data_IF_337096653715
#
_entry.id   IF_337096653715
#
_cell.length_a   1.000
_cell.length_b   1.000
_cell.length_c   1.000
_cell.angle_alpha   90.00
_cell.angle_beta   90.00
_cell.angle_gamma   90.00
#
_symmetry.space_group_name_H-M   'P 1'
#
loop_
_entity.id
_entity.type
_entity.pdbx_description
1 polymer ?
#
# COMPACT_ATOMS: atom_id res chain seq x y z
N UNK A 1 -14.40 12.39 13.92
CA UNK A 1 -14.38 12.74 12.78
C UNK A 1 -13.03 14.46 12.79
N UNK A 2 -12.76 14.58 13.61
CA UNK A 2 -11.56 15.56 14.37
C UNK A 2 -10.46 15.45 14.17
N UNK A 3 -9.85 14.16 13.67
CA UNK A 3 -8.23 14.09 13.62
C UNK A 3 -7.30 14.70 12.49
N UNK A 4 -5.96 14.74 12.60
CA UNK A 4 -5.40 16.05 11.47
C UNK A 4 -5.21 15.39 10.38
N UNK A 5 -5.31 13.90 9.89
CA UNK A 5 -5.66 13.83 8.72
C UNK A 5 -6.95 14.28 8.28
N UNK A 6 -7.06 15.13 6.66
CA UNK A 6 -8.49 14.95 6.03
C UNK A 6 -8.48 13.73 5.44
N UNK A 7 -9.64 13.68 5.29
CA UNK A 7 -10.05 12.24 4.14
C UNK A 7 -11.37 12.97 3.06
N UNK A 8 -11.40 13.27 2.20
CA UNK A 8 -13.02 13.71 1.32
C UNK A 8 -12.96 12.49 0.78
N UNK A 9 -14.64 13.06 0.08
CA UNK A 9 -14.96 12.07 -1.14
C UNK A 9 -14.67 12.91 -2.64
N UNK A 10 -14.55 12.30 -3.75
CA UNK A 10 -14.31 12.84 -4.60
C UNK A 10 -15.48 13.45 -5.12
N UNK A 11 -15.51 14.45 -6.20
CA UNK A 11 -16.83 14.83 -6.08
C UNK A 11 -17.05 14.45 -7.55
N UNK A 12 -18.65 13.68 -7.38
CA UNK A 12 -19.02 12.45 -8.49
C UNK A 12 -19.42 13.36 -9.86
N UNK A 13 -19.50 14.71 -9.94
CA UNK A 13 -20.04 15.39 -10.98
C UNK A 13 -18.63 15.62 -12.02
N UNK A 14 -17.33 15.44 -10.84
CA UNK A 14 -15.83 15.81 -11.57
C UNK A 14 -15.68 14.44 -12.17
N UNK A 15 -15.71 13.10 -12.21
CA UNK A 15 -15.21 12.20 -12.52
C UNK A 15 -16.28 11.43 -13.78
N UNK A 16 -15.57 11.62 -14.73
CA UNK A 16 -15.87 11.00 -16.44
C UNK A 16 -16.11 9.73 -16.55
N UNK A 17 -17.72 9.48 -17.59
CA UNK A 17 -17.98 7.92 -17.15
C UNK A 17 -18.36 7.77 -15.76
N UNK A 18 -18.00 8.20 -14.81
CA UNK A 18 -18.89 7.56 -13.74
C UNK A 18 -20.97 7.25 -13.28
N UNK A 19 -21.30 7.51 -14.12
CA UNK A 19 -22.93 7.15 -14.40
C UNK A 19 -22.99 6.55 -15.05
N UNK A 20 -21.82 6.57 -16.06
CA UNK A 20 -22.33 4.98 -17.32
C UNK A 20 -21.55 3.55 -16.46
N UNK A 21 -20.54 3.89 -15.74
CA UNK A 21 -19.71 2.68 -15.16
C UNK A 21 -20.93 2.54 -13.83
N UNK A 22 -21.48 3.10 -13.37
CA UNK A 22 -22.74 2.73 -12.07
C UNK A 22 -23.35 2.12 -12.75
N UNK A 23 -24.29 2.07 -14.04
CA UNK A 23 -25.45 1.76 -14.66
C UNK A 23 -25.08 0.40 -15.32
N UNK A 24 -24.03 0.40 -15.66
CA UNK A 24 -23.34 -1.23 -16.37
C UNK A 24 -22.92 -1.77 -14.94
N UNK A 25 -22.18 -1.56 -13.93
CA UNK A 25 -22.12 -2.06 -12.71
C UNK A 25 -23.04 -2.71 -12.42
N UNK A 26 -24.49 -1.86 -11.75
CA UNK A 26 -25.84 -2.31 -11.75
C UNK A 26 -26.31 -3.52 -12.41
N UNK A 27 -26.22 -3.57 -13.48
CA UNK A 27 -26.98 -4.62 -14.87
C UNK A 27 -25.79 -5.49 -14.53
N UNK A 28 -24.98 -5.80 -14.18
CA UNK A 28 -23.78 -7.43 -13.55
C UNK A 28 -24.04 -7.51 -12.04
N UNK A 29 -24.95 -6.89 -11.37
CA UNK A 29 -25.33 -7.47 -10.23
C UNK A 29 -24.17 -6.37 -9.47
N UNK A 30 -23.67 -5.68 -9.06
CA UNK A 30 -22.97 -4.64 -8.60
C UNK A 30 -23.55 -3.32 -7.96
N UNK A 31 -24.36 -3.27 -7.23
CA UNK A 31 -24.75 -2.06 -6.88
C UNK A 31 -24.26 -0.70 -6.90
N UNK A 32 -24.54 0.04 -6.67
CA UNK A 32 -23.66 1.71 -6.61
C UNK A 32 -23.77 1.66 -5.02
N UNK A 33 -22.41 1.55 -4.31
CA UNK A 33 -22.07 1.79 -2.43
C UNK A 33 -21.80 3.39 -2.76
N UNK A 34 -21.85 4.36 -1.78
CA UNK A 34 -21.29 5.23 -1.66
C UNK A 34 -20.68 5.37 -0.66
N UNK A 35 -20.36 4.49 0.01
CA UNK A 35 -19.08 4.43 1.26
C UNK A 35 -18.41 3.25 0.75
N UNK A 36 -17.76 2.76 0.07
CA UNK A 36 -17.02 1.49 0.50
C UNK A 36 -15.79 1.72 1.08
N UNK A 37 -15.63 2.49 2.21
CA UNK A 37 -15.16 1.77 3.50
C UNK A 37 -16.21 1.62 4.65
N UNK A 38 -18.03 1.74 4.22
CA UNK A 38 -18.44 1.57 5.12
C UNK A 38 -19.22 0.10 5.36
N UNK A 39 -19.88 -0.11 6.35
CA UNK A 39 -20.37 -1.47 6.76
C UNK A 39 -20.06 -2.70 5.68
N UNK A 40 -20.49 -2.04 4.23
CA UNK A 40 -20.22 -3.31 2.90
C UNK A 40 -19.38 -2.61 2.24
N UNK A 41 -18.40 -3.12 1.54
CA UNK A 41 -17.32 -2.87 0.80
C UNK A 41 -17.55 -3.32 -0.81
N UNK A 42 -19.04 -4.26 -0.66
CA UNK A 42 -18.78 -5.10 -2.42
C UNK A 42 -20.31 -3.61 -3.00
N UNK A 43 -19.71 -3.54 -4.08
CA UNK A 43 -20.13 -2.79 -5.33
C UNK A 43 -19.31 -1.92 -6.42
N UNK A 44 -19.48 -0.80 -7.06
CA UNK A 44 -19.36 0.21 -7.29
C UNK A 44 -19.29 1.52 -6.95
N UNK A 45 -18.18 1.95 -6.77
CA UNK A 45 -18.56 3.53 -5.64
C UNK A 45 -17.17 4.81 -5.99
N UNK A 46 -17.45 5.81 -5.56
CA UNK A 46 -15.84 6.95 -5.50
C UNK A 46 -15.32 6.22 -4.24
N UNK A 47 -13.81 6.75 -4.93
CA UNK A 47 -12.59 6.90 -3.94
C UNK A 47 -12.76 7.69 -2.99
N UNK A 48 -12.56 7.50 -1.40
CA UNK A 48 -11.98 8.78 -0.33
C UNK A 48 -10.50 8.65 -0.90
N UNK A 49 -10.00 9.68 -0.34
CA UNK A 49 -9.18 10.68 -0.97
C UNK A 49 -8.50 11.62 0.42
N UNK A 50 -7.38 11.15 0.73
CA UNK A 50 -6.44 11.96 1.77
C UNK A 50 -6.17 13.33 0.66
N UNK A 51 -6.97 14.07 -0.03
CA UNK A 51 -6.84 15.34 -0.53
C UNK A 51 -7.13 16.45 -0.12
N UNK A 52 -6.91 17.49 0.04
CA UNK A 52 -8.23 18.30 0.71
C UNK A 52 -7.86 19.68 -0.11
N UNK A 53 -8.42 20.52 -0.94
CA UNK A 53 -8.03 21.48 -1.43
C UNK A 53 -6.76 21.24 -2.20
N UNK A 54 -7.39 20.39 -3.47
CA UNK A 54 -6.42 19.82 -4.00
C UNK A 54 -4.92 19.61 -3.70
N UNK A 55 -4.49 19.70 -2.91
CA UNK A 55 -3.37 19.23 -2.22
C UNK A 55 -3.39 17.86 -1.51
N UNK A 56 -2.47 17.51 -1.30
CA UNK A 56 -2.00 15.54 -0.49
C UNK A 56 -1.99 15.77 0.84
N UNK A 57 -3.09 15.19 1.46
CA UNK A 57 -2.73 15.60 3.29
C UNK A 57 -1.89 14.44 3.43
N UNK A 58 -0.47 14.48 3.53
CA UNK A 58 0.62 13.75 3.67
C UNK A 58 0.99 13.75 5.27
N UNK A 59 1.24 12.30 5.81
CA UNK A 59 1.73 12.28 7.16
C UNK A 59 2.54 13.66 7.34
N UNK A 60 3.75 13.87 6.52
CA UNK A 60 4.66 15.23 6.81
C UNK A 60 3.70 16.23 7.27
N UNK A 61 2.78 16.82 6.49
CA UNK A 61 1.83 18.22 6.56
C UNK A 61 1.18 17.65 7.68
N UNK A 62 0.34 16.72 7.66
CA UNK A 62 -0.91 16.51 8.87
C UNK A 62 -0.03 16.44 10.06
N UNK A 63 0.78 15.69 10.24
CA UNK A 63 1.20 15.42 12.04
C UNK A 63 2.63 16.00 12.16
N UNK A 64 3.51 15.96 11.06
CA UNK A 64 5.37 16.48 11.35
C UNK A 64 5.07 17.81 11.37
N UNK A 65 4.58 18.90 10.67
CA UNK A 65 4.71 20.02 10.26
C UNK A 65 4.43 20.79 11.62
N UNK A 66 2.99 20.24 12.07
CA UNK A 66 1.91 21.01 13.16
C UNK A 66 3.22 20.91 14.83
N UNK A 67 4.34 20.26 14.53
CA UNK A 67 4.96 19.25 15.87
C UNK A 67 6.51 19.87 15.53
N UNK A 68 6.73 20.51 14.36
CA UNK A 68 8.17 20.58 14.14
C UNK A 68 8.72 22.05 15.31
N UNK A 69 7.87 22.52 15.59
CA UNK A 69 8.51 23.95 16.66
C UNK A 69 7.99 23.38 18.21
N UNK A 70 8.12 21.89 18.30
CA UNK A 70 8.26 21.50 19.68
C UNK A 70 9.19 21.13 20.40
N UNK A 71 10.33 21.86 21.35
CA UNK A 71 11.41 21.77 21.88
C UNK A 71 11.89 20.35 22.34
N UNK A 72 10.69 19.49 22.36
CA UNK A 72 11.11 18.34 22.70
C UNK A 72 11.22 17.22 21.23
N UNK A 73 11.17 17.70 20.10
CA UNK A 73 11.21 16.81 19.38
C UNK A 73 12.84 17.65 18.37
N UNK A 74 13.25 16.33 18.10
CA UNK A 74 14.27 16.42 16.98
C UNK A 74 14.28 15.48 15.99
N UNK A 75 14.36 16.02 14.59
CA UNK A 75 14.08 15.77 13.36
C UNK A 75 15.77 15.12 13.01
N UNK A 76 16.28 14.30 12.34
CA UNK A 76 17.37 14.09 11.55
C UNK A 76 17.55 13.37 10.40
N UNK A 77 17.33 14.46 9.26
CA UNK A 77 17.47 13.65 7.63
C UNK A 77 18.98 13.25 7.34
N UNK A 78 18.72 12.57 6.41
CA UNK A 78 20.00 12.50 5.57
C UNK A 78 20.55 11.30 7.14
N UNK A 79 19.65 10.59 8.17
CA UNK A 79 20.34 9.34 9.03
C UNK A 79 20.09 8.41 8.19
N UNK A 80 21.43 7.55 7.58
CA UNK A 80 20.86 6.28 7.88
C UNK A 80 21.05 4.72 8.76
N UNK A 81 20.07 4.31 9.38
CA UNK A 81 20.03 3.28 10.42
C UNK A 81 20.63 2.05 9.78
N UNK A 82 21.77 1.76 10.66
CA UNK A 82 22.84 0.67 10.38
C UNK A 82 22.52 -0.95 11.15
N UNK A 83 22.08 -0.58 12.48
CA UNK A 83 22.34 -1.03 13.70
C UNK A 83 21.23 -1.08 14.45
N UNK A 84 20.16 -2.19 15.20
CA UNK A 84 20.42 -1.29 16.94
C UNK A 84 21.42 -1.76 17.70
N UNK A 85 21.15 -0.95 18.88
CA UNK A 85 22.21 -0.99 20.14
C UNK A 85 21.28 -1.73 20.97
N UNK A 86 22.30 -3.25 21.56
CA UNK A 86 21.59 -4.08 22.49
C UNK A 86 22.24 -4.20 23.50
N UNK A 87 21.89 -4.36 24.79
CA UNK A 87 22.46 -5.19 25.92
C UNK A 87 21.65 -5.75 26.16
N UNK A 88 22.32 -6.99 26.15
CA UNK A 88 21.81 -7.97 26.45
C UNK A 88 20.18 -8.60 25.50
N UNK A 89 19.33 -8.30 26.05
CA UNK A 89 17.62 -8.64 25.50
C UNK A 89 17.31 -7.24 25.23
N UNK A 90 17.92 -6.24 25.88
CA UNK A 90 17.09 -4.87 25.95
C UNK A 90 17.87 -3.98 24.37
N UNK A 91 17.00 -3.35 23.42
CA UNK A 91 17.29 -2.54 22.64
C UNK A 91 17.52 -0.96 23.83
N UNK A 92 18.13 -0.24 23.20
CA UNK A 92 18.71 0.56 24.05
C UNK A 92 19.14 1.78 23.73
N UNK A 93 19.33 2.09 22.19
CA UNK A 93 19.31 2.86 20.79
C UNK A 93 19.70 2.41 19.90
N UNK A 94 20.17 3.48 18.55
CA UNK A 94 20.17 2.85 17.28
C UNK A 94 21.78 3.47 16.76
N UNK A 95 22.16 2.90 16.17
CA UNK A 95 23.62 2.88 15.55
C UNK A 95 23.44 3.53 13.72
N UNK A 96 23.54 4.91 13.57
CA UNK A 96 23.36 5.63 12.07
C UNK A 96 24.37 5.96 11.63
N UNK A 97 24.43 6.23 10.43
CA UNK A 97 25.34 7.47 9.96
C UNK A 97 24.60 8.37 8.97
N UNK A 98 25.33 10.04 9.34
CA UNK A 98 25.37 10.79 8.35
C UNK A 98 26.19 11.21 7.35
N UNK A 99 26.31 11.09 6.37
CA UNK A 99 27.19 10.95 4.91
C UNK A 99 28.07 9.78 5.51
N UNK A 100 29.15 10.26 5.71
CA UNK A 100 30.11 8.62 6.06
C UNK A 100 30.68 9.01 7.81
N UNK A 101 29.74 9.90 8.34
CA UNK A 101 30.09 10.07 10.02
C UNK A 101 28.93 8.90 10.91
N UNK A 102 29.96 7.92 10.92
CA UNK A 102 29.22 7.10 12.29
C UNK A 102 28.73 7.93 13.57
N UNK A 103 27.06 7.72 14.08
CA UNK A 103 26.45 7.88 15.37
C UNK A 103 26.12 7.40 15.85
N UNK A 104 25.70 7.33 17.68
CA UNK A 104 24.88 6.39 17.96
C UNK A 104 23.95 7.91 18.64
N UNK A 105 22.73 7.26 18.84
CA UNK A 105 21.78 7.65 19.65
C UNK A 105 21.19 6.54 20.65
N UNK A 106 20.82 7.12 22.15
CA UNK A 106 20.53 6.47 23.04
C UNK A 106 18.86 6.65 23.43
N UNK A 107 18.31 5.66 23.71
CA UNK A 107 16.80 5.91 23.84
C UNK A 107 16.81 5.34 25.65
N UNK A 108 15.99 6.23 26.50
CA UNK A 108 15.73 5.77 28.07
C UNK A 108 14.66 4.71 27.90
N UNK A 109 14.12 5.08 27.31
CA UNK A 109 12.68 4.01 27.26
C UNK A 109 12.71 3.33 26.41
N UNK A 110 12.52 3.40 24.83
CA UNK A 110 12.17 2.00 23.92
C UNK A 110 12.40 3.06 22.11
N UNK A 111 12.85 2.07 21.43
CA UNK A 111 13.20 2.07 20.69
C UNK A 111 11.95 2.22 18.94
N UNK A 112 11.53 2.91 18.74
CA UNK A 112 10.06 2.63 17.85
C UNK A 112 10.45 2.63 16.30
N UNK A 113 10.87 1.36 15.58
CA UNK A 113 11.17 0.99 14.44
C UNK A 113 10.05 1.10 13.47
N UNK A 114 10.18 2.55 12.19
CA UNK A 114 9.01 2.53 11.15
C UNK A 114 9.62 2.51 10.22
N UNK A 115 10.41 1.69 9.63
CA UNK A 115 11.02 1.71 8.40
C UNK A 115 10.56 1.02 7.37
N UNK A 116 9.27 0.40 7.49
CA UNK A 116 8.58 -0.09 6.25
C UNK A 116 8.75 -1.74 6.11
N UNK A 117 7.97 -2.38 5.36
CA UNK A 117 8.26 -3.84 5.26
C UNK A 117 9.27 -4.12 4.45
N UNK A 118 10.29 -3.24 3.85
CA UNK A 118 11.21 -3.78 3.31
C UNK A 118 12.76 -3.94 4.57
N UNK A 119 12.44 -2.45 4.89
CA UNK A 119 13.82 -2.16 5.96
C UNK A 119 13.61 -2.57 7.36
N UNK A 120 12.66 -2.47 7.88
CA UNK A 120 12.09 -3.21 9.05
C UNK A 120 12.89 -4.50 9.82
N UNK A 121 12.49 -5.45 9.24
CA UNK A 121 13.23 -7.01 8.94
C UNK A 121 14.34 -6.49 8.64
N UNK A 122 15.18 -5.81 7.64
CA UNK A 122 16.49 -5.61 7.25
C UNK A 122 17.28 -5.18 8.80
N UNK A 123 16.60 -4.53 9.20
CA UNK A 123 17.52 -3.90 10.22
C UNK A 123 17.06 -4.76 11.70
N UNK A 124 16.65 -4.85 12.23
CA UNK A 124 16.18 -6.38 12.94
C UNK A 124 17.50 -7.31 12.64
N UNK A 125 17.86 -7.82 11.28
CA UNK A 125 18.90 -8.51 11.11
C UNK A 125 20.52 -8.21 10.89
N UNK A 126 20.56 -6.74 10.43
CA UNK A 126 21.69 -5.95 11.01
C UNK A 126 22.05 -6.07 11.86
N UNK A 127 20.90 -6.14 13.08
CA UNK A 127 21.05 -6.42 14.58
C UNK A 127 21.39 -7.72 15.34
N UNK A 128 21.52 -8.83 14.44
CA UNK A 128 21.41 -9.81 14.94
C UNK A 128 20.15 -9.99 15.84
N UNK A 129 19.00 -9.94 15.34
CA UNK A 129 17.61 -10.56 15.34
C UNK A 129 17.02 -11.24 14.27
N UNK A 130 16.70 -12.25 14.24
CA UNK A 130 16.30 -12.71 13.17
C UNK A 130 16.98 -14.33 12.69
N UNK A 131 16.64 -15.13 12.19
CA UNK A 131 16.55 -16.22 11.64
C UNK A 131 18.42 -16.84 11.61
N UNK A 132 18.63 -17.60 12.56
CA UNK A 132 19.96 -18.02 12.77
C UNK A 132 20.81 -18.39 11.52
N UNK A 133 20.58 -18.99 10.52
CA UNK A 133 20.91 -19.28 9.17
C UNK A 133 21.30 -17.81 8.42
N UNK A 134 20.56 -17.57 8.34
CA UNK A 134 20.58 -16.32 7.44
C UNK A 134 21.63 -15.24 8.25
N UNK A 135 21.27 -15.18 9.42
CA UNK A 135 22.80 -14.04 9.87
C UNK A 135 23.98 -14.90 9.81
N UNK A 136 24.02 -15.70 10.30
CA UNK A 136 25.58 -16.48 10.12
C UNK A 136 25.92 -16.93 8.74
N UNK A 137 25.20 -16.99 7.59
CA UNK A 137 25.66 -16.72 5.97
C UNK A 137 25.61 -15.06 5.59
N UNK A 138 25.70 -14.01 6.72
CA UNK A 138 25.74 -12.38 6.56
C UNK A 138 27.06 -12.64 7.21
N UNK A 139 27.32 -13.25 8.54
CA UNK A 139 28.79 -13.51 9.18
C UNK A 139 27.72 -12.47 10.46
N UNK A 140 26.88 -12.60 10.67
CA UNK A 140 26.17 -11.79 12.11
C UNK A 140 26.16 -12.95 13.09
N UNK A 141 26.95 -12.35 13.97
CA UNK A 141 26.44 -13.35 15.52
C UNK A 141 24.71 -13.38 15.49
N UNK A 142 24.13 -14.36 15.93
CA UNK A 142 22.97 -14.37 16.47
C UNK A 142 23.27 -13.82 17.55
N UNK A 143 21.52 -12.68 18.01
CA UNK A 143 21.84 -11.82 19.62
C UNK A 143 20.48 -12.84 19.85
N UNK A 144 19.57 -13.07 18.77
CA UNK A 144 18.40 -13.28 18.81
C UNK A 144 17.20 -14.02 18.21
N UNK A 145 17.23 -15.58 18.31
CA UNK A 145 16.26 -16.14 16.77
C UNK A 145 15.12 -15.93 17.04
N UNK A 146 14.26 -15.09 16.18
CA UNK A 146 13.09 -14.53 16.11
C UNK A 146 12.95 -15.14 14.26
N UNK A 147 12.09 -16.59 14.00
CA UNK A 147 12.15 -16.99 12.71
C UNK A 147 11.13 -15.83 11.53
N UNK A 148 10.44 -15.76 11.90
CA UNK A 148 9.35 -14.72 11.30
C UNK A 148 9.81 -13.33 10.96
N UNK A 149 11.27 -13.09 10.98
CA UNK A 149 11.52 -11.49 10.75
C UNK A 149 11.80 -11.89 9.47
N UNK A 150 11.57 -11.15 8.11
CA UNK A 150 11.74 -11.38 6.72
C UNK A 150 10.64 -12.14 6.57
N UNK A 151 9.74 -13.01 6.78
CA UNK A 151 9.06 -14.10 6.31
C UNK A 151 7.20 -13.02 6.47
N UNK A 152 6.30 -13.68 5.50
CA UNK A 152 5.30 -13.82 5.18
C UNK A 152 4.96 -12.27 4.17
N UNK A 153 5.90 -11.60 3.51
CA UNK A 153 5.73 -10.75 2.38
C UNK A 153 4.70 -10.65 1.62
N UNK A 154 3.81 -10.08 1.91
CA UNK A 154 2.83 -9.81 1.21
C UNK A 154 2.57 -8.67 0.20
N UNK A 155 2.08 -8.72 -1.04
CA UNK A 155 1.67 -7.50 -1.69
C UNK A 155 0.70 -7.71 -2.32
N UNK A 156 -0.40 -6.22 -3.16
CA UNK A 156 -1.08 -6.68 -4.06
C UNK A 156 -0.32 -6.39 -5.82
N UNK A 157 -0.62 -7.74 -6.56
CA UNK A 157 0.04 -8.19 -7.69
C UNK A 157 -1.20 -7.67 -8.76
N UNK A 158 -0.75 -5.97 -9.62
CA UNK A 158 -1.90 -5.83 -10.63
C UNK A 158 -1.57 -5.48 -11.62
N UNK A 159 -2.18 -6.54 -12.71
CA UNK A 159 -2.15 -6.00 -14.38
C UNK A 159 -2.85 -4.79 -14.84
N UNK A 160 -2.68 -4.28 -15.75
CA UNK A 160 -3.30 -3.05 -16.21
C UNK A 160 -3.84 -3.50 -17.39
N UNK A 161 -5.27 -3.64 -17.21
CA UNK A 161 -6.48 -3.80 -18.14
C UNK A 161 -6.59 -2.89 -18.64
N UNK A 162 -6.75 -2.58 -20.32
CA UNK A 162 -6.84 -1.12 -20.99
C UNK A 162 -8.27 -0.86 -22.27
N UNK A 163 -8.76 -0.08 -22.20
CA UNK A 163 -9.29 0.02 -22.89
C UNK A 163 -9.56 1.54 -23.70
N UNK A 164 -9.52 1.41 -25.22
CA UNK A 164 -9.86 2.26 -25.86
C UNK A 164 -11.29 2.77 -25.89
N UNK A 165 -11.56 4.11 -25.59
CA UNK A 165 -13.01 5.13 -25.48
C UNK A 165 -12.81 6.25 -26.96
N UNK A 166 -13.83 5.43 -27.97
CA UNK A 166 -14.52 6.77 -29.07
C UNK A 166 -14.99 7.92 -28.89
N UNK A 167 -15.95 8.00 -27.46
CA UNK A 167 -16.27 9.31 -27.32
C UNK A 167 -15.58 10.55 -26.79
N UNK A 168 -15.34 11.48 -27.65
CA UNK A 168 -14.66 12.60 -27.09
C UNK A 168 -14.99 13.27 -25.70
N UNK A 169 -14.08 13.64 -24.87
CA UNK A 169 -13.97 14.66 -23.87
C UNK A 169 -14.48 13.74 -22.53
N UNK A 170 -15.00 12.37 -22.91
CA UNK A 170 -15.16 11.01 -22.13
C UNK A 170 -14.03 10.81 -21.02
N UNK A 171 -12.59 11.41 -21.35
CA UNK A 171 -11.72 11.02 -20.45
C UNK A 171 -10.67 11.39 -19.93
N UNK A 172 -9.97 11.70 -19.39
CA UNK A 172 -8.70 12.75 -18.64
C UNK A 172 -7.84 12.83 -20.03
N UNK A 173 -7.43 12.32 -20.86
CA UNK A 173 -6.87 12.07 -21.85
C UNK A 173 -6.81 13.30 -22.48
N UNK A 174 -8.23 13.64 -23.12
CA UNK A 174 -8.29 15.10 -23.56
C UNK A 174 -8.09 16.10 -23.00
N UNK A 175 -7.99 16.60 -21.17
CA UNK A 175 -7.70 17.74 -20.61
C UNK A 175 -6.01 17.87 -20.38
N UNK A 176 -5.49 16.76 -20.95
CA UNK A 176 -3.78 16.73 -20.70
C UNK A 176 -3.16 17.28 -21.66
N UNK A 177 -3.80 18.11 -22.63
CA UNK A 177 -2.90 18.95 -23.94
C UNK A 177 -3.25 20.07 -24.01
N UNK A 178 -2.19 20.89 -24.48
CA UNK A 178 -2.67 21.82 -25.77
C UNK A 178 -3.33 23.24 -24.33
N UNK A 179 -4.19 24.44 -24.90
CA UNK A 179 -4.72 25.05 -24.01
C UNK A 179 -5.71 23.97 -22.72
N UNK A 180 -6.20 22.94 -23.14
CA UNK A 180 -7.13 22.54 -22.04
C UNK A 180 -6.08 22.23 -20.64
N UNK A 181 -5.02 21.53 -21.03
CA UNK A 181 -3.99 21.88 -19.94
C UNK A 181 -3.95 22.52 -19.13
N UNK A 182 -3.68 24.25 -19.61
CA UNK A 182 -3.23 25.37 -19.11
C UNK A 182 -4.66 25.89 -18.45
N UNK A 183 -5.72 25.66 -18.79
CA UNK A 183 -7.15 25.85 -18.22
C UNK A 183 -7.19 24.99 -17.22
N UNK A 184 -6.90 24.27 -17.51
CA UNK A 184 -6.63 23.12 -15.96
C UNK A 184 -5.52 23.29 -15.06
N UNK A 185 -4.47 23.21 -15.28
CA UNK A 185 -3.19 24.16 -14.32
C UNK A 185 -3.55 25.45 -13.69
N UNK A 186 -4.37 26.37 -14.77
CA UNK A 186 -5.08 27.44 -14.15
C UNK A 186 -6.37 27.18 -13.05
N UNK A 187 -6.96 26.74 -13.50
CA UNK A 187 -7.88 26.18 -11.83
C UNK A 187 -7.56 25.45 -10.58
N UNK A 188 -6.39 24.64 -11.29
CA UNK A 188 -5.22 23.91 -10.22
C UNK A 188 -4.83 25.33 -9.37
N UNK A 189 -3.96 26.09 -9.95
CA UNK A 189 -3.06 27.16 -9.17
C UNK A 189 -4.21 27.84 -8.28
N UNK A 190 -5.24 28.14 -8.76
CA UNK A 190 -5.92 29.51 -8.32
C UNK A 190 -7.19 28.42 -7.02
N UNK A 191 -7.89 27.25 -7.44
CA UNK A 191 -8.57 26.82 -6.77
C UNK A 191 -8.91 25.08 -6.25
N UNK A 192 -7.36 24.95 -6.82
CA UNK A 192 -6.74 23.28 -6.43
C UNK A 192 -8.05 22.39 -6.76
N UNK A 193 -8.48 22.71 -7.66
CA UNK A 193 -10.00 22.00 -8.61
C UNK A 193 -9.18 21.48 -10.25
N UNK A 194 -9.83 20.74 -10.94
CA UNK A 194 -9.82 20.18 -11.98
C UNK A 194 -8.65 18.86 -11.94
N UNK A 195 -8.65 18.30 -13.01
CA UNK A 195 -8.27 16.91 -12.68
C UNK A 195 -7.05 17.01 -12.12
N UNK A 196 -5.81 18.27 -11.96
CA UNK A 196 -4.65 18.09 -11.27
C UNK A 196 -4.62 17.85 -9.91
N UNK A 197 -6.31 18.49 -9.34
CA UNK A 197 -6.52 18.32 -8.03
C UNK A 197 -6.89 17.35 -7.73
N UNK A 198 -7.67 15.94 -8.48
CA UNK A 198 -7.75 15.03 -7.97
C UNK A 198 -7.15 13.72 -7.82
N UNK A 199 -7.56 12.77 -7.58
CA UNK A 199 -6.99 11.22 -7.53
C UNK A 199 -7.31 10.91 -8.83
N UNK A 200 -6.10 10.25 -9.61
CA UNK A 200 -5.80 9.17 -10.60
C UNK A 200 -6.75 8.38 -10.79
N UNK A 201 -7.11 7.67 -9.47
CA UNK A 201 -8.19 6.46 -9.35
C UNK A 201 -9.63 7.21 -8.43
N UNK A 202 -10.87 7.57 -9.51
CA UNK A 202 -11.69 8.05 -8.64
C UNK A 202 -12.65 7.56 -8.08
N UNK A 203 -12.62 5.60 -9.64
CA UNK A 203 -13.76 4.85 -9.24
C UNK A 203 -12.99 3.30 -8.70
N UNK A 204 -13.65 2.93 -7.80
CA UNK A 204 -13.50 1.64 -7.59
C UNK A 204 -14.53 0.47 -7.73
N UNK A 205 -14.74 -0.85 -8.16
CA UNK A 205 -15.62 -1.59 -8.26
C UNK A 205 -14.46 -2.87 -7.09
N UNK A 206 -15.93 -2.97 -5.83
CA UNK A 206 -15.17 -4.28 -5.42
C UNK A 206 -16.32 -5.36 -5.38
N UNK A 207 -15.72 -6.72 -5.43
CA UNK A 207 -16.58 -7.92 -5.70
C UNK A 207 -16.04 -9.03 -4.90
N UNK A 208 -17.10 -10.17 -4.75
CA UNK A 208 -16.28 -11.44 -4.24
C UNK A 208 -16.64 -12.42 -6.11
N UNK A 209 -15.17 -12.98 -6.00
CA UNK A 209 -15.01 -13.96 -7.47
C UNK A 209 -15.53 -15.08 -7.20
N UNK A 210 -16.16 -15.80 -6.69
CA UNK A 210 -16.68 -16.79 -5.71
C UNK A 210 -17.81 -16.84 -4.76
N UNK A 211 -18.89 -17.35 -4.95
CA UNK A 211 -19.95 -17.61 -3.40
C UNK A 211 -19.42 -18.42 -2.71
N UNK A 212 -20.07 -18.36 -1.48
CA UNK A 212 -19.75 -18.33 0.16
C UNK A 212 -18.43 -17.40 0.32
N UNK A 213 -17.79 -16.37 -0.32
CA UNK A 213 -17.27 -15.40 0.54
C UNK A 213 -17.94 -14.34 1.16
N UNK A 214 -17.60 -14.18 2.23
CA UNK A 214 -18.32 -13.16 3.45
C UNK A 214 -17.99 -11.38 3.06
N UNK A 215 -17.03 -11.29 2.72
CA UNK A 215 -16.15 -10.32 1.92
C UNK A 215 -15.98 -10.22 0.61
N UNK A 216 -15.30 -8.81 -0.01
CA UNK A 216 -15.03 -8.82 -1.25
C UNK A 216 -13.58 -9.33 -1.47
N UNK A 217 -13.04 -9.96 -1.98
CA UNK A 217 -11.52 -10.84 -2.03
C UNK A 217 -11.07 -10.21 -3.43
N UNK A 218 -11.57 -9.12 -4.39
CA UNK A 218 -11.15 -8.79 -5.41
C UNK A 218 -11.49 -7.63 -5.94
N UNK A 219 -11.04 -6.28 -6.47
CA UNK A 219 -11.35 -4.93 -6.89
C UNK A 219 -11.13 -4.65 -7.65
N UNK A 220 -11.36 -3.64 -8.95
CA UNK A 220 -11.19 -3.35 -10.21
C UNK A 220 -10.53 -1.55 -9.70
N UNK A 221 -9.90 -0.64 -9.71
CA UNK A 221 -9.51 0.21 -9.80
C UNK A 221 -9.30 0.95 -11.44
N UNK A 222 -10.46 1.79 -11.32
CA UNK A 222 -10.21 2.58 -12.78
C UNK A 222 -9.79 4.01 -12.98
N UNK A 223 -9.13 3.99 -13.66
CA UNK A 223 -8.60 5.57 -13.79
C UNK A 223 -8.86 5.86 -15.56
N UNK A 224 -9.56 7.22 -15.49
CA UNK A 224 -10.62 7.20 -16.45
C UNK A 224 -9.66 8.05 -17.46
N UNK A 225 -8.31 7.23 -17.51
CA UNK A 225 -7.35 7.99 -18.91
C UNK A 225 -6.18 6.33 -19.03
N UNK A 226 -6.18 6.56 -20.23
CA UNK A 226 -4.67 5.84 -20.51
C UNK A 226 -3.64 6.32 -20.04
N UNK A 227 -2.27 5.68 -20.18
CA UNK A 227 -0.89 5.54 -19.67
C UNK A 227 -0.31 5.36 -21.13
N UNK A 228 1.11 5.36 -21.54
CA UNK A 228 1.67 4.32 -22.16
C UNK A 228 3.20 4.46 -21.35
N UNK A 229 4.14 3.45 -21.74
CA UNK A 229 5.31 3.50 -20.97
C UNK A 229 6.05 3.85 -22.32
N UNK A 230 7.30 5.15 -21.73
CA UNK A 230 8.01 5.36 -22.60
C UNK A 230 9.61 5.08 -21.75
N UNK A 231 9.68 4.32 -22.07
CA UNK A 231 11.53 3.86 -21.24
C UNK A 231 10.94 3.32 -19.70
N UNK A 232 11.33 4.33 -19.07
CA UNK A 232 11.32 4.09 -17.74
C UNK A 232 9.85 5.06 -16.76
N UNK A 233 9.32 5.93 -17.88
CA UNK A 233 8.61 7.16 -18.14
C UNK A 233 7.19 6.28 -18.14
N UNK A 234 6.00 6.84 -17.20
CA UNK A 234 4.36 7.01 -18.07
C UNK A 234 4.11 8.26 -18.19
N UNK A 235 3.51 7.98 -19.39
CA UNK A 235 3.27 9.09 -20.04
C UNK A 235 1.58 9.05 -20.47
N UNK A 236 1.00 10.18 -20.18
CA UNK A 236 -0.66 10.28 -20.52
C UNK A 236 -0.64 9.80 -21.86
N UNK A 237 -0.91 8.65 -22.41
CA UNK A 237 -1.41 9.10 -23.87
C UNK A 237 -2.16 9.54 -24.92
N UNK A 238 -1.92 9.66 -25.94
CA UNK A 238 -2.42 10.72 -27.14
C UNK A 238 -3.97 10.03 -27.29
N UNK A 239 -4.07 8.53 -26.95
CA UNK A 239 -5.43 8.16 -26.82
C UNK A 239 -6.66 8.22 -26.27
N UNK A 240 -7.58 8.24 -26.90
CA UNK A 240 -8.40 7.97 -25.57
C UNK A 240 -8.83 6.63 -24.87
N UNK A 241 -8.91 6.61 -23.37
CA UNK A 241 -9.02 5.49 -22.89
C UNK A 241 -9.23 5.37 -21.89
N UNK A 242 -9.28 4.09 -20.75
CA UNK A 242 -9.11 4.09 -19.57
C UNK A 242 -8.26 2.83 -19.33
N UNK A 243 -8.01 2.87 -18.24
CA UNK A 243 -6.47 1.70 -17.62
C UNK A 243 -7.71 1.50 -16.44
N UNK A 244 -7.82 -0.12 -16.19
CA UNK A 244 -8.50 -0.73 -15.38
C UNK A 244 -7.07 -1.15 -14.45
N UNK A 245 -7.20 -1.26 -12.91
CA UNK A 245 -5.70 -2.08 -12.04
C UNK A 245 -6.41 -3.00 -11.51
N UNK A 246 -6.34 -4.23 -11.82
CA UNK A 246 -6.93 -5.48 -11.17
C UNK A 246 -6.40 -6.15 -10.14
N UNK A 247 -6.69 -6.26 -9.09
CA UNK A 247 -6.16 -6.70 -7.66
C UNK A 247 -6.74 -8.07 -7.14
N UNK A 248 -6.41 -8.87 -6.46
CA UNK A 248 -6.55 -9.77 -5.35
C UNK A 248 -6.49 -8.94 -4.29
N UNK A 249 -7.49 -8.80 -3.47
CA UNK A 249 -7.67 -8.19 -1.91
C UNK A 249 -6.32 -8.53 -1.10
N UNK A 250 -6.52 -10.15 -0.86
CA UNK A 250 -6.23 -10.91 0.19
C UNK A 250 -5.14 -12.22 -0.52
N UNK A 251 -4.04 -11.59 -1.65
CA UNK A 251 -3.19 -12.21 -1.32
C UNK A 251 -2.78 -13.44 -0.81
N UNK A 252 -2.74 -14.54 -0.67
CA UNK A 252 -2.15 -15.92 -0.29
C UNK A 252 -1.07 -16.43 -0.68
N UNK A 253 -0.15 -16.02 -1.86
CA UNK A 253 0.91 -15.90 -2.14
C UNK A 253 2.16 -14.81 -1.36
N UNK A 254 2.88 -16.21 -0.24
CA UNK A 254 3.85 -15.57 0.48
C UNK A 254 5.74 -15.38 0.37
N UNK A 255 5.96 -14.19 0.53
CA UNK A 255 7.40 -14.01 -0.19
C UNK A 255 8.24 -13.73 1.12
N UNK A 256 9.92 -13.00 0.99
CA UNK A 256 9.91 -13.23 2.23
C UNK A 256 11.18 -11.66 2.24
N UNK A 257 12.05 -11.10 2.65
CA UNK A 257 12.56 -10.01 2.89
C UNK A 257 14.00 -10.25 3.43
N UNK A 258 14.95 -10.42 3.16
CA UNK A 258 16.32 -10.43 3.96
C UNK A 258 17.41 -9.65 3.51
N UNK A 259 18.51 -9.51 4.39
CA UNK A 259 19.79 -8.64 4.18
C UNK A 259 20.37 -9.87 3.46
N UNK A 260 21.25 -8.79 2.31
CA UNK A 260 21.98 -9.64 1.39
C UNK A 260 23.58 -9.38 1.86
N UNK A 261 23.98 -8.42 2.73
CA UNK A 261 25.02 -7.94 3.27
C UNK A 261 25.30 -7.45 4.32
N UNK A 262 26.02 -6.94 5.39
CA UNK A 262 26.45 -6.17 6.77
C UNK A 262 26.31 -4.70 6.17
N UNK A 263 26.07 -4.31 5.01
CA UNK A 263 25.92 -3.01 4.39
C UNK A 263 24.70 -2.75 4.52
N UNK A 264 24.37 -1.38 5.57
CA UNK A 264 23.03 -1.09 5.74
C UNK A 264 22.35 -0.39 4.34
N UNK A 265 23.29 0.26 3.47
CA UNK A 265 23.20 0.38 1.97
C UNK A 265 22.70 -0.20 0.81
N UNK A 266 23.26 -1.87 1.33
CA UNK A 266 22.91 -2.91 0.14
C UNK A 266 21.62 -3.32 0.15
N UNK A 267 20.74 -3.54 -1.45
CA UNK A 267 19.84 -3.58 -1.04
C UNK A 267 19.46 -4.96 -0.57
N UNK A 268 18.97 -5.45 -0.18
CA UNK A 268 17.86 -6.62 0.64
C UNK A 268 17.36 -7.53 -1.03
N UNK A 269 17.36 -9.00 -0.81
CA UNK A 269 17.11 -9.94 -1.72
C UNK A 269 15.28 -9.84 -1.02
N UNK A 270 14.63 -9.36 -1.90
CA UNK A 270 12.92 -8.92 -2.39
C UNK A 270 12.63 -10.49 -3.19
N UNK A 271 11.48 -11.20 -2.49
CA UNK A 271 10.99 -12.68 -3.19
C UNK A 271 9.57 -12.27 -2.99
N UNK A 272 8.73 -11.51 -3.40
CA UNK A 272 7.44 -11.59 -3.47
C UNK A 272 6.51 -13.16 -3.87
N UNK A 273 7.28 -14.07 -4.68
CA UNK A 273 6.79 -15.13 -5.37
C UNK A 273 5.34 -15.27 -5.14
N UNK A 274 4.71 -13.99 -6.18
CA UNK A 274 3.59 -13.36 -6.65
C UNK A 274 2.89 -14.56 -7.76
N UNK A 275 1.49 -15.16 -7.46
CA UNK A 275 1.17 -16.04 -8.28
C UNK A 275 1.34 -17.79 -7.82
N UNK A 276 2.13 -17.91 -6.67
CA UNK A 276 2.55 -18.95 -6.30
C UNK A 276 1.26 -19.45 -5.60
N UNK A 277 0.35 -19.16 -4.80
CA UNK A 277 -0.82 -19.66 -4.75
C UNK A 277 -1.94 -19.43 -5.17
N UNK A 278 -2.98 -20.61 -5.56
CA UNK A 278 -3.86 -21.22 -6.64
C UNK A 278 -4.72 -20.01 -6.52
N UNK A 279 -5.88 -19.41 -5.05
CA UNK A 279 -6.68 -18.65 -5.10
C UNK A 279 -6.10 -17.25 -5.39
N UNK A 280 -4.79 -17.03 -5.84
CA UNK A 280 -4.15 -15.77 -6.32
C UNK A 280 -4.36 -15.75 -7.87
N UNK A 281 -4.00 -16.49 -8.33
CA UNK A 281 -4.52 -16.95 -10.07
C UNK A 281 -5.94 -16.98 -10.17
N UNK A 282 -6.73 -17.94 -9.31
CA UNK A 282 -8.02 -18.10 -10.05
C UNK A 282 -8.37 -16.70 -9.30
N UNK A 283 -8.31 -15.73 -8.51
CA UNK A 283 -8.90 -14.84 -8.08
C UNK A 283 -8.89 -13.45 -9.51
N UNK A 284 -7.16 -13.57 -9.64
CA UNK A 284 -6.58 -12.36 -10.76
C UNK A 284 -7.46 -12.57 -12.40
N UNK A 285 -7.49 -14.00 -12.44
CA UNK A 285 -8.54 -14.28 -13.81
C UNK A 285 -10.31 -13.56 -13.94
N UNK A 286 -10.33 -13.61 -12.39
CA UNK A 286 -12.01 -13.72 -12.17
C UNK A 286 -11.92 -11.97 -12.30
N UNK A 287 -10.71 -11.59 -11.80
CA UNK A 287 -10.85 -9.86 -11.78
C UNK A 287 -10.78 -9.16 -12.95
N UNK A 288 -9.79 -9.48 -14.20
CA UNK A 288 -10.02 -9.50 -15.39
C UNK A 288 -11.20 -9.57 -16.03
N UNK A 289 -11.82 -10.87 -15.78
CA UNK A 289 -13.44 -10.91 -16.33
C UNK A 289 -14.28 -10.39 -16.43
N UNK A 290 -13.99 -9.73 -14.53
CA UNK A 290 -15.35 -8.91 -13.97
C UNK A 290 -15.23 -7.47 -15.22
N UNK A 291 -13.85 -7.13 -15.36
CA UNK A 291 -13.34 -5.91 -15.57
C UNK A 291 -13.58 -6.00 -17.50
N UNK A 292 -13.82 -6.80 -17.88
CA UNK A 292 -13.98 -7.26 -19.22
C UNK A 292 -15.76 -7.43 -19.32
N UNK A 293 -16.77 -7.88 -18.56
CA UNK A 293 -17.86 -7.88 -18.18
C UNK A 293 -17.83 -6.58 -18.45
N UNK A 294 -17.78 -5.77 -17.00
CA UNK A 294 -18.08 -4.42 -17.01
C UNK A 294 -18.48 -3.63 -18.44
N UNK A 295 -17.40 -3.68 -18.93
CA UNK A 295 -16.45 -2.68 -20.47
C UNK A 295 -17.63 -3.34 -21.83
N UNK A 296 -18.05 -4.68 -21.26
CA UNK A 296 -18.77 -5.21 -22.44
C UNK A 296 -20.18 -5.04 -22.49
N UNK A 297 -20.62 -4.52 -21.11
CA UNK A 297 -22.22 -3.97 -20.64
C UNK A 297 -22.84 -2.74 -21.14
N UNK A 298 -23.65 -2.03 -21.75
CA UNK A 298 -24.66 -1.20 -21.53
C UNK A 298 -24.67 -0.23 -20.65
N UNK A 299 -24.42 1.23 -20.52
CA UNK A 299 -24.32 1.75 -21.67
C UNK A 299 -22.47 2.08 -22.00
N UNK A 300 -21.61 1.37 -21.36
CA UNK A 300 -20.50 1.26 -21.78
C UNK A 300 -19.84 0.72 -23.09
N UNK A 301 -20.52 -0.14 -23.26
CA UNK A 301 -20.03 -1.05 -24.65
C UNK A 301 -20.38 -0.07 -25.92
N UNK A 302 -21.36 0.97 -26.00
CA UNK A 302 -21.29 1.86 -26.87
C UNK A 302 -20.16 2.63 -26.98
N UNK A 303 -19.53 3.26 -26.04
CA UNK A 303 -18.22 4.17 -26.30
C UNK A 303 -16.96 3.31 -26.52
N UNK A 304 -16.78 2.12 -25.75
CA UNK A 304 -15.47 1.03 -25.69
C UNK A 304 -15.00 0.49 -27.53
N UNK A 305 -14.06 1.27 -27.92
CA UNK A 305 -13.82 0.82 -29.54
C UNK A 305 -12.74 -0.49 -29.52
N UNK A 306 -11.88 -0.40 -28.75
CA UNK A 306 -11.01 -1.96 -28.20
C UNK A 306 -10.70 -1.93 -27.17
N UNK A 307 -10.52 -3.41 -26.65
CA UNK A 307 -9.42 -3.75 -25.50
C UNK A 307 -8.17 -3.73 -25.84
N UNK A 308 -7.22 -2.70 -25.70
CA UNK A 308 -6.25 -2.85 -25.81
C UNK A 308 -4.81 -3.86 -25.15
N UNK A 309 -5.47 -4.28 -24.26
CA UNK A 309 -4.77 -4.88 -23.52
C UNK A 309 -5.46 -5.63 -22.09
N UNK A 310 -5.53 -7.03 -22.17
CA UNK A 310 -4.49 -7.97 -22.94
C UNK A 310 -4.96 -7.88 -24.50
N UNK A 311 -5.85 -7.93 -25.01
CA UNK A 311 -6.64 -7.51 -26.31
C UNK A 311 -7.13 -8.78 -26.39
N UNK A 312 -8.32 -8.75 -27.20
CA UNK A 312 -9.28 -9.44 -27.57
C UNK A 312 -8.97 -11.00 -27.88
N UNK A 313 -7.93 -11.36 -28.51
CA UNK A 313 -6.92 -12.50 -28.76
C UNK A 313 -6.71 -13.41 -27.58
N UNK A 314 -6.49 -12.56 -26.47
CA UNK A 314 -5.78 -12.93 -25.49
C UNK A 314 -7.55 -13.42 -24.20
N UNK A 315 -7.66 -15.39 -24.24
CA UNK A 315 -8.78 -15.36 -23.76
C UNK A 315 -8.91 -16.20 -22.75
N UNK A 316 -7.96 -17.38 -22.67
CA UNK A 316 -7.73 -18.53 -22.60
C UNK A 316 -6.90 -18.57 -21.14
N UNK A 317 -7.27 -19.08 -19.97
CA UNK A 317 -6.70 -19.21 -18.54
C UNK A 317 -5.60 -18.82 -18.53
N UNK A 318 -4.84 -20.06 -19.23
CA UNK A 318 -2.95 -19.67 -19.16
C UNK A 318 -2.42 -18.66 -20.01
N UNK A 319 -3.36 -18.36 -21.39
CA UNK A 319 -2.73 -17.50 -21.93
C UNK A 319 -3.02 -15.84 -20.83
N UNK A 320 -3.94 -15.86 -20.34
CA UNK A 320 -4.67 -14.77 -19.51
C UNK A 320 -3.64 -14.52 -18.26
N UNK A 321 -2.78 -15.42 -17.63
CA UNK A 321 -2.23 -16.02 -16.47
C UNK A 321 -0.19 -15.72 -16.83
N UNK A 322 -0.13 -15.88 -18.43
CA UNK A 322 0.86 -15.66 -18.58
C UNK A 322 1.07 -14.24 -19.00
N UNK A 323 0.42 -13.67 -19.66
CA UNK A 323 0.06 -12.06 -19.49
C UNK A 323 0.16 -11.71 -18.64
N UNK A 324 -0.56 -11.74 -17.44
CA UNK A 324 -0.38 -11.45 -16.03
C UNK A 324 1.12 -11.24 -15.72
N UNK A 325 1.80 -12.25 -15.80
CA UNK A 325 3.30 -12.90 -15.10
C UNK A 325 4.18 -11.73 -16.51
N UNK A 326 3.94 -11.24 -17.39
CA UNK A 326 4.76 -10.56 -17.98
C UNK A 326 4.24 -9.06 -17.94
N UNK A 327 2.97 -8.66 -17.67
CA UNK A 327 2.81 -7.67 -17.38
C UNK A 327 2.15 -6.97 -16.27
N UNK A 328 2.17 -7.80 -15.43
CA UNK A 328 1.60 -6.65 -13.76
C UNK A 328 2.45 -6.88 -13.06
N UNK A 329 2.66 -5.26 -12.00
CA UNK A 329 3.34 -4.91 -11.13
C UNK A 329 3.21 -4.81 -9.90
N UNK A 330 3.80 -5.42 -8.71
CA UNK A 330 3.54 -4.02 -7.30
C UNK A 330 3.09 -3.34 -7.51
N UNK A 331 1.54 -3.08 -6.75
CA UNK A 331 0.96 -1.58 -6.28
C UNK A 331 1.57 -1.03 -4.97
N UNK A 332 2.93 -1.25 -4.35
CA UNK A 332 3.67 -0.32 -3.59
C UNK A 332 2.81 -0.73 -2.20
N UNK A 333 2.42 -1.75 -2.00
CA UNK A 333 1.93 -2.33 -0.90
C UNK A 333 2.24 -3.23 -0.06
N UNK A 334 3.60 -3.03 0.24
CA UNK A 334 4.20 -4.54 0.67
C UNK A 334 3.74 -4.68 2.02
N UNK A 335 3.62 -5.92 3.29
CA UNK A 335 3.36 -5.75 4.32
C UNK A 335 3.86 -7.15 4.91
N UNK A 336 3.59 -7.34 6.21
CA UNK A 336 3.71 -8.43 6.72
C UNK A 336 5.08 -9.13 7.19
N UNK A 337 6.30 -8.39 7.06
CA UNK A 337 7.33 -9.03 7.27
C UNK A 337 8.47 -9.20 8.52
N UNK A 338 7.28 -8.36 9.57
CA UNK A 338 7.73 -8.34 10.70
C UNK A 338 6.48 -8.42 11.02
N UNK A 339 5.37 -9.29 11.15
CA UNK A 339 4.08 -9.85 11.46
C UNK A 339 3.48 -9.91 12.54
N UNK A 340 2.16 -9.23 13.31
CA UNK A 340 1.95 -9.13 14.86
C UNK A 340 1.06 -10.60 14.91
N UNK A 341 1.33 -10.98 16.35
CA UNK A 341 0.67 -12.28 16.55
C UNK A 341 0.90 -12.14 18.28
N UNK A 342 0.67 -13.50 18.85
CA UNK A 342 0.58 -13.67 20.18
C UNK A 342 1.79 -14.98 20.14
N UNK A 343 2.13 -15.74 19.49
CA UNK A 343 2.80 -17.16 19.24
C UNK A 343 3.88 -16.47 18.39
N UNK A 344 5.35 -16.16 19.41
CA UNK A 344 6.88 -16.00 19.21
C UNK A 344 7.31 -16.89 18.00
N UNK A 345 7.38 -18.25 17.78
CA UNK A 345 7.58 -18.86 16.66
C UNK A 345 7.40 -19.02 15.61
N UNK A 346 6.20 -17.91 15.25
CA UNK A 346 5.36 -18.08 13.88
C UNK A 346 5.20 -16.12 14.05
N UNK A 347 5.87 -15.31 14.69
CA UNK A 347 5.77 -13.63 14.86
C UNK A 347 6.57 -13.16 15.39
N UNK A 348 6.30 -11.76 14.86
CA UNK A 348 8.06 -11.19 15.05
C UNK A 348 7.47 -9.57 16.03
N UNK A 349 6.26 -9.31 15.97
CA UNK A 349 5.59 -8.35 17.88
C UNK A 349 4.68 -9.08 18.09
N UNK A 350 4.19 -8.92 19.49
CA UNK A 350 3.27 -8.78 19.64
C UNK A 350 1.92 -7.87 19.17
N UNK A 351 0.66 -7.84 20.21
CA UNK A 351 -0.48 -6.93 19.85
C UNK A 351 -0.14 -5.62 20.37
N UNK A 352 0.77 -4.94 21.11
CA UNK A 352 0.90 -3.43 21.59
C UNK A 352 2.41 -3.59 20.98
N UNK A 353 2.67 -4.01 19.60
CA UNK A 353 3.89 -4.20 18.49
C UNK A 353 5.21 -4.47 19.20
N UNK A 354 5.64 -4.86 20.62
CA UNK A 354 6.55 -5.04 20.84
C UNK A 354 7.58 -6.79 20.40
N UNK A 355 8.28 -6.26 19.81
CA UNK A 355 9.48 -7.05 19.64
C UNK A 355 9.49 -8.72 20.63
N UNK A 356 8.90 -9.69 20.20
CA UNK A 356 9.41 -10.52 21.01
C UNK A 356 10.48 -10.86 21.49
N UNK A 357 10.86 -11.06 22.53
CA UNK A 357 12.06 -11.74 23.40
C UNK A 357 12.79 -10.37 24.02
N UNK A 358 12.94 -9.39 23.35
CA UNK A 358 13.77 -8.05 23.03
C UNK A 358 12.92 -6.66 24.17
N UNK A 359 13.43 -6.36 24.86
CA UNK A 359 12.64 -5.62 25.47
C UNK A 359 13.18 -4.10 25.30
N UNK A 360 12.38 -2.98 25.52
CA UNK A 360 12.07 -1.88 24.89
C UNK A 360 12.97 -1.77 23.30
N UNK A 361 11.79 -2.74 22.42
CA UNK A 361 11.73 -2.08 21.01
C UNK A 361 10.14 -2.44 20.39
N UNK A 362 9.34 -2.03 19.51
CA UNK A 362 8.87 -1.99 18.89
C UNK A 362 8.72 -1.68 17.38
N UNK A 363 7.89 -2.04 16.67
CA UNK A 363 7.53 -1.71 15.36
C UNK A 363 6.46 -1.36 14.65
N UNK A 364 6.43 -0.09 14.34
CA UNK A 364 5.24 0.14 13.81
C UNK A 364 4.95 1.02 12.25
N UNK A 365 4.99 0.06 11.13
CA UNK A 365 4.53 0.00 10.36
C UNK A 365 4.01 -1.04 9.60
N UNK A 366 3.88 -0.83 8.08
CA UNK A 366 2.64 -1.52 7.39
C UNK A 366 3.84 -3.32 7.62
N UNK A 367 5.07 -3.52 8.23
CA UNK A 367 5.56 -5.17 8.37
C UNK A 367 4.96 -6.06 9.09
N UNK A 368 4.14 -5.23 10.28
CA UNK A 368 3.52 -5.70 10.85
C UNK A 368 1.86 -6.06 11.03
N UNK A 369 1.20 -6.32 9.55
CA UNK A 369 0.28 -6.60 9.54
C UNK A 369 0.27 -7.92 9.19
N UNK A 370 -0.56 -8.82 9.81
CA UNK A 370 -0.53 -10.28 9.85
C UNK A 370 -0.80 -11.00 8.34
N UNK A 371 -2.21 -9.71 7.35
CA UNK A 371 -2.63 -10.32 6.10
C UNK A 371 -2.51 -8.84 5.66
N UNK A 372 -3.03 -8.64 4.01
CA UNK A 372 -3.42 -7.80 3.38
C UNK A 372 -4.52 -7.40 3.72
N UNK A 373 -4.57 -6.03 3.70
CA UNK A 373 -5.87 -5.32 3.88
C UNK A 373 -6.76 -5.00 2.56
N UNK A 374 -8.01 -4.93 2.96
CA UNK A 374 -9.04 -4.68 1.56
C UNK A 374 -9.13 -3.66 1.11
N UNK A 375 -7.56 -3.15 0.79
CA UNK A 375 -7.42 -1.79 -0.04
C UNK A 375 -6.01 -1.43 0.19
N UNK A 376 -5.95 -0.17 -0.35
CA UNK A 376 -4.75 0.82 0.31
C UNK A 376 -4.01 0.55 1.21
N UNK A 377 -3.03 0.32 1.69
CA UNK A 377 -2.23 0.38 3.22
C UNK A 377 -1.78 1.46 3.56
N UNK A 378 -1.81 2.72 2.90
CA UNK A 378 -1.25 4.22 3.28
C UNK A 378 -2.86 4.56 4.84
N UNK A 379 -3.91 4.15 4.92
CA UNK A 379 -4.65 4.68 6.07
C UNK A 379 -4.26 3.40 7.12
N UNK A 380 -4.64 2.06 6.99
CA UNK A 380 -3.81 1.55 7.72
C UNK A 380 -2.22 1.76 8.64
N UNK A 381 -1.44 2.31 7.81
CA UNK A 381 -0.12 2.65 8.04
C UNK A 381 -0.57 3.57 9.45
N UNK A 382 -0.83 4.44 9.00
CA UNK A 382 -1.36 5.81 9.34
C UNK A 382 -1.93 5.35 11.17
N UNK A 383 -2.76 4.72 10.40
CA UNK A 383 -3.93 3.89 12.09
C UNK A 383 -2.59 3.32 13.02
N UNK A 384 -1.44 2.45 12.49
CA UNK A 384 -0.63 1.92 13.19
C UNK A 384 0.34 2.47 13.91
N UNK A 385 0.53 4.00 13.17
CA UNK A 385 1.37 4.57 14.29
C UNK A 385 0.67 5.07 14.90
N UNK A 386 -0.82 5.82 15.06
CA UNK A 386 -1.48 6.11 16.27
C UNK A 386 -1.97 5.35 17.27
N UNK A 387 -1.93 4.16 17.20
CA UNK A 387 -1.88 3.14 17.66
C UNK A 387 -0.75 2.90 18.80
N UNK A 388 0.25 2.93 18.27
CA UNK A 388 1.63 2.56 18.17
C UNK A 388 1.76 3.85 19.86
N UNK A 389 1.96 5.23 19.40
CA UNK A 389 1.77 6.35 19.91
C UNK A 389 1.04 5.36 21.27
N UNK A 390 -0.46 5.40 20.87
CA UNK A 390 -1.37 5.43 22.31
C UNK A 390 -0.76 4.39 23.18
N UNK A 391 -0.19 3.04 22.64
CA UNK A 391 -0.03 2.14 23.25
C UNK A 391 1.63 2.37 24.29
N UNK A 392 2.40 3.40 23.59
CA UNK A 392 3.48 3.82 24.12
C UNK A 392 3.50 4.91 25.11
N UNK A 393 2.41 5.62 25.41
CA UNK A 393 2.14 6.51 26.13
C UNK A 393 1.46 5.76 27.40
N UNK A 394 0.59 4.94 27.29
CA UNK A 394 -0.13 4.20 28.04
C UNK A 394 0.88 3.42 29.07
N UNK A 395 1.81 2.60 28.93
CA UNK A 395 2.85 2.05 29.49
C UNK A 395 3.55 3.01 29.92
N UNK A 396 3.79 4.59 29.80
CA UNK A 396 4.63 5.12 30.81
C UNK A 396 4.05 5.30 31.82
N UNK A 397 2.21 5.19 31.75
CA UNK A 397 1.57 5.84 32.72
C UNK A 397 1.54 4.99 33.85
N UNK A 398 1.50 3.69 33.49
CA UNK A 398 1.39 2.16 34.29
C UNK A 398 3.09 2.39 34.57
N UNK A 399 4.01 2.58 34.45
CA UNK A 399 5.11 2.78 35.22
C UNK A 399 4.92 3.47 36.28
N UNK A 400 4.85 5.07 35.82
CA UNK A 400 4.65 6.04 36.57
C UNK A 400 3.80 6.06 37.68
N UNK A 401 2.72 5.38 37.68
CA UNK A 401 1.55 4.67 39.13
C UNK A 401 2.17 3.50 39.75
N UNK A 402 2.72 3.08 39.79
CA UNK A 402 3.77 1.79 40.81
C UNK A 402 2.50 0.54 40.31
N UNK A 403 1.61 0.59 39.88
CA UNK A 403 0.37 -0.41 39.70
C UNK A 403 0.89 -1.68 39.13
N UNK A 404 1.15 -2.80 39.27
CA UNK A 404 1.33 -4.19 38.69
C UNK A 404 -0.07 -4.33 38.41
N UNK A 405 -0.28 -4.61 36.93
CA UNK A 405 -1.37 -5.10 36.75
C UNK A 405 -1.03 -6.99 36.29
N UNK A 406 -1.41 -7.69 37.29
CA UNK A 406 -1.57 -9.07 37.42
C UNK A 406 -2.50 -9.44 36.20
#
# INVERSE_FOLDING_TARGET
RSGPLRVTDTPRHKVPLLEKMIAAAEKIGLPFNPDLNGATQEGIGMSQVTIARGRRQSTAYCYLDPARGRSNLVIRQGALARSLVLEGKRCVGVRYAVGSEAREARATREVIVSSGSINSPKLLELSGIGRAEVLKGLGITPVHELRAVGENLRDHYSPRVKFAISTPGATFNDNARGWRLAREAIKYALWGEGFLGMTSVPIRLYFRTRPGLETPDATVSILPFLYERVGHERRISKRRGITMNVNVLRSESLGSVHATSTDPAAPPAIRFNFLSAQADRDGVLAAIRKGRELMATSPLKEIVSEEIAPGPLVQGDDELLDWVRHNAETTYHPVGTCRMGTDPGSTVVDPELRVHGIAGLRIADASIMPTLTSGNTNAPCMMIGEKCAEMALSADLVQKSGISVT
#
